data_IF_832497563583
#
_entry.id   IF_832497563583
#
_cell.length_a   1.000
_cell.length_b   1.000
_cell.length_c   1.000
_cell.angle_alpha   90.00
_cell.angle_beta   90.00
_cell.angle_gamma   90.00
#
_symmetry.space_group_name_H-M   'P 1'
#
loop_
_entity.id
_entity.type
_entity.pdbx_description
1 polymer ?
#
# COMPACT_ATOMS: atom_id res chain seq x y z
N UNK A 1 9.99 15.23 -1.83
CA UNK A 1 8.76 15.28 -1.48
C UNK A 1 7.74 15.66 -0.35
N UNK A 2 6.53 16.24 -0.70
CA UNK A 2 5.89 16.22 0.51
C UNK A 2 5.10 15.39 1.19
N UNK A 3 3.95 15.84 1.85
CA UNK A 3 2.88 14.57 2.49
C UNK A 3 1.99 14.90 1.91
N UNK A 4 1.40 16.20 1.26
CA UNK A 4 0.44 16.58 0.09
C UNK A 4 0.75 15.79 -0.97
N UNK A 5 2.21 15.67 -1.78
CA UNK A 5 2.60 15.11 -2.82
C UNK A 5 1.89 13.61 -2.46
N UNK A 6 2.33 12.52 -1.75
CA UNK A 6 2.32 11.78 -1.41
C UNK A 6 0.04 11.28 -1.23
N UNK A 7 -0.50 12.39 -0.60
CA UNK A 7 -1.75 12.07 -0.61
C UNK A 7 -2.16 12.19 -1.99
N UNK A 8 -1.94 13.35 -2.98
CA UNK A 8 -2.58 13.28 -4.16
C UNK A 8 -2.03 11.94 -4.90
N UNK A 9 -0.63 11.22 -4.58
CA UNK A 9 -0.58 9.94 -5.35
C UNK A 9 -1.36 8.81 -4.95
N UNK A 10 -1.86 8.59 -3.55
CA UNK A 10 -2.83 7.65 -2.96
C UNK A 10 -3.76 8.37 -3.73
N UNK A 11 -4.45 9.21 -3.45
CA UNK A 11 -6.15 9.66 -4.23
C UNK A 11 -5.78 9.55 -5.85
N UNK A 12 -4.53 9.65 -6.31
CA UNK A 12 -4.77 9.42 -7.67
C UNK A 12 -5.03 7.45 -8.10
N UNK A 13 -4.44 7.02 -7.35
CA UNK A 13 -4.46 5.05 -7.70
C UNK A 13 -5.59 4.88 -7.21
N UNK A 14 -5.97 5.18 -5.93
CA UNK A 14 -7.07 4.56 -4.53
C UNK A 14 -8.18 5.39 -4.32
N UNK A 15 -8.92 4.78 -3.65
CA UNK A 15 -10.09 5.59 -3.11
C UNK A 15 -9.74 5.80 -1.56
N UNK A 16 -9.56 6.71 -1.04
CA UNK A 16 -9.33 6.97 0.25
C UNK A 16 -11.01 7.02 1.08
N UNK A 17 -11.25 5.59 1.94
CA UNK A 17 -12.18 5.15 2.80
C UNK A 17 -11.78 5.74 4.47
N UNK A 18 -10.76 5.72 4.70
CA UNK A 18 -10.78 6.38 5.93
C UNK A 18 -8.93 6.91 6.21
N UNK A 19 -8.46 7.98 6.79
CA UNK A 19 -7.31 7.80 7.25
C UNK A 19 -7.09 8.26 8.80
N UNK A 20 -6.27 8.43 9.65
CA UNK A 20 -6.51 8.98 10.71
C UNK A 20 -4.73 8.87 10.96
N UNK A 21 -4.39 10.23 11.56
CA UNK A 21 -2.90 10.51 11.68
C UNK A 21 -3.02 10.80 13.50
N UNK A 22 -1.65 10.14 13.65
CA UNK A 22 -1.04 10.16 15.49
C UNK A 22 0.27 11.06 15.46
N UNK A 23 0.44 11.77 16.09
CA UNK A 23 1.48 12.73 16.34
C UNK A 23 1.85 12.18 18.04
N UNK A 24 3.51 12.04 17.73
CA UNK A 24 4.09 12.01 19.19
C UNK A 24 3.89 12.82 19.77
N UNK A 25 4.07 13.01 21.46
CA UNK A 25 3.99 13.68 22.52
C UNK A 25 4.73 14.91 22.18
N UNK A 26 6.06 15.17 21.65
CA UNK A 26 7.10 16.13 21.00
C UNK A 26 6.49 16.98 20.10
N UNK A 27 5.42 16.45 19.29
CA UNK A 27 4.95 16.86 17.70
C UNK A 27 5.75 17.22 16.91
N UNK A 28 6.93 16.50 16.91
CA UNK A 28 7.47 16.51 15.93
C UNK A 28 7.30 15.24 14.85
N UNK A 29 7.27 13.51 15.55
CA UNK A 29 7.13 12.65 14.76
C UNK A 29 5.45 12.69 14.37
N UNK A 30 5.17 12.09 13.22
CA UNK A 30 3.88 11.88 12.80
C UNK A 30 3.71 10.33 11.90
N UNK A 31 2.63 9.88 12.12
CA UNK A 31 2.31 8.66 11.51
C UNK A 31 0.82 8.52 11.07
N UNK A 32 0.69 8.79 9.82
CA UNK A 32 -0.63 8.87 9.10
C UNK A 32 -1.03 7.51 8.29
N UNK A 33 -2.00 6.78 8.52
CA UNK A 33 -2.67 5.70 8.25
C UNK A 33 -3.89 5.95 6.90
N UNK A 34 -3.75 4.98 6.19
CA UNK A 34 -5.14 4.98 5.01
C UNK A 34 -5.55 3.59 5.07
N UNK A 35 -7.14 3.61 5.09
CA UNK A 35 -7.22 2.58 4.68
C UNK A 35 -7.97 3.06 3.26
N UNK A 36 -7.75 2.61 2.14
CA UNK A 36 -8.06 2.93 0.74
C UNK A 36 -8.48 1.85 0.15
N UNK A 37 -9.33 1.64 -1.01
CA UNK A 37 -9.51 0.38 -1.93
C UNK A 37 -9.68 0.49 -3.75
N UNK A 38 -9.45 -0.02 -4.57
CA UNK A 38 -8.50 -0.03 -5.84
C UNK A 38 -9.37 0.73 -6.58
N UNK A 39 -9.79 1.75 -7.09
CA UNK A 39 -11.37 2.20 -7.46
C UNK A 39 -12.09 1.55 -8.46
N UNK A 40 -11.52 0.64 -9.23
CA UNK A 40 -12.65 -0.46 -10.08
C UNK A 40 -13.65 -1.86 -9.02
N UNK A 41 -12.75 -2.26 -7.80
CA UNK A 41 -13.66 -3.30 -6.97
C UNK A 41 -14.42 -2.75 -6.50
N UNK A 42 -15.48 -2.94 -6.84
CA UNK A 42 -16.98 -2.91 -6.24
C UNK A 42 -17.63 -1.55 -6.19
N UNK A 43 -18.15 -0.78 -6.87
CA UNK A 43 -18.79 0.47 -6.03
C UNK A 43 -20.29 -0.06 -5.28
N UNK A 44 -20.01 -0.50 -4.23
CA UNK A 44 -21.54 -0.30 -3.25
C UNK A 44 -20.52 -0.11 -1.84
N UNK A 45 -20.66 2.10 -2.19
CA UNK A 45 -21.40 2.61 -1.56
C UNK A 45 -21.59 4.01 -2.12
N UNK A 46 -22.56 4.52 -2.64
CA UNK A 46 -23.22 5.78 -2.52
C UNK A 46 -23.72 5.61 -1.04
N UNK A 47 -22.89 6.79 -0.37
CA UNK A 47 -23.47 7.21 0.83
C UNK A 47 -24.24 7.99 0.72
N UNK A 48 -25.67 7.63 0.22
CA UNK A 48 -26.59 8.86 0.20
C UNK A 48 -27.31 9.11 1.55
N UNK A 49 -26.91 9.98 2.40
CA UNK A 49 -27.60 10.25 3.59
C UNK A 49 -27.58 9.73 4.86
N UNK A 50 -26.40 10.30 5.64
CA UNK A 50 -26.65 11.10 6.55
C UNK A 50 -26.88 10.55 7.98
N UNK A 51 -26.13 10.07 9.09
CA UNK A 51 -25.97 9.60 10.32
C UNK A 51 -25.14 10.25 10.97
N UNK A 52 -25.81 11.08 12.06
CA UNK A 52 -25.05 11.50 13.17
C UNK A 52 -24.55 10.89 14.11
N UNK A 53 -23.24 11.22 14.65
CA UNK A 53 -22.80 10.60 16.01
C UNK A 53 -21.82 9.16 16.03
N UNK A 54 -21.15 8.86 16.62
CA UNK A 54 -20.40 7.88 17.23
C UNK A 54 -19.97 6.32 16.92
N UNK A 55 -19.46 6.75 15.75
CA UNK A 55 -18.59 5.46 15.20
C UNK A 55 -17.87 4.36 15.83
N UNK A 56 -18.10 4.02 17.12
CA UNK A 56 -17.31 2.79 17.57
C UNK A 56 -17.25 1.52 17.52
N UNK A 57 -18.12 1.46 15.93
CA UNK A 57 -18.45 0.07 15.75
C UNK A 57 -18.10 -0.06 13.82
N UNK A 58 -17.79 1.12 13.37
CA UNK A 58 -17.00 0.85 11.86
C UNK A 58 -16.17 -0.45 11.75
N UNK A 59 -15.26 -0.73 12.60
CA UNK A 59 -13.92 -1.46 12.41
C UNK A 59 -14.12 -3.35 11.61
N UNK A 60 -15.37 -3.93 11.74
CA UNK A 60 -15.99 -4.77 11.52
C UNK A 60 -17.13 -5.33 10.13
N UNK A 61 -18.08 -3.99 9.61
CA UNK A 61 -18.65 -4.52 8.60
C UNK A 61 -17.68 -4.03 7.43
N UNK A 62 -17.09 -2.64 7.41
CA UNK A 62 -16.14 -2.42 5.48
C UNK A 62 -15.28 -4.15 5.64
N UNK A 63 -14.56 -4.29 6.48
CA UNK A 63 -13.78 -5.81 6.31
C UNK A 63 -14.43 -6.73 5.57
N UNK A 64 -16.03 -6.47 5.73
CA UNK A 64 -16.91 -7.46 5.37
C UNK A 64 -17.30 -7.12 3.61
N UNK A 65 -16.78 -6.11 2.85
CA UNK A 65 -17.38 -5.66 1.92
C UNK A 65 -15.71 -5.82 0.68
N UNK A 66 -14.81 -5.57 1.20
CA UNK A 66 -13.54 -5.79 0.05
C UNK A 66 -12.83 -7.20 0.44
N UNK A 67 -12.81 -7.77 0.00
CA UNK A 67 -11.33 -9.14 0.14
C UNK A 67 -10.14 -8.85 0.14
N UNK A 68 -9.94 -8.01 -0.69
CA UNK A 68 -8.37 -7.36 -0.33
C UNK A 68 -8.03 -6.11 0.46
N UNK A 69 -8.44 -5.47 1.37
CA UNK A 69 -8.51 -4.04 1.73
C UNK A 69 -7.05 -3.69 1.45
N UNK A 70 -6.62 -2.26 1.52
CA UNK A 70 -5.57 -1.71 1.31
C UNK A 70 -5.07 -0.55 2.21
N UNK A 71 -4.18 -1.34 2.79
CA UNK A 71 -3.65 -0.22 4.02
C UNK A 71 -2.49 0.33 3.53
N UNK A 72 -2.37 2.01 3.50
CA UNK A 72 -1.26 2.20 3.58
C UNK A 72 -0.61 3.84 4.68
N UNK A 73 0.51 3.21 5.28
CA UNK A 73 1.42 4.09 6.49
C UNK A 73 2.19 4.94 6.13
N UNK A 74 2.10 6.07 6.35
CA UNK A 74 3.07 7.04 6.20
C UNK A 74 3.77 7.89 7.38
N UNK A 75 5.10 7.53 7.64
CA UNK A 75 5.42 7.89 9.12
C UNK A 75 6.85 9.25 8.29
N UNK A 76 7.16 9.74 9.57
CA UNK A 76 7.90 11.03 9.01
C UNK A 76 7.92 12.04 9.99
N UNK A 77 8.41 13.02 9.94
CA UNK A 77 9.19 14.10 10.98
C UNK A 77 8.76 15.37 10.42
N UNK A 78 8.37 16.10 11.39
CA UNK A 78 7.59 17.80 10.70
C UNK A 78 8.74 18.55 11.14
N UNK A 79 9.58 19.12 10.06
CA UNK A 79 10.66 20.05 10.53
C UNK A 79 10.61 21.76 10.70
N UNK A 80 11.04 22.10 11.33
CA UNK A 80 10.45 23.64 11.45
C UNK A 80 10.28 24.35 9.62
N UNK A 81 9.26 25.38 10.20
CA UNK A 81 8.84 25.76 8.93
C UNK A 81 7.73 25.24 8.14
N UNK A 82 7.28 24.06 8.54
CA UNK A 82 6.33 23.24 7.94
C UNK A 82 6.24 22.04 6.90
N UNK A 83 7.84 21.86 6.64
CA UNK A 83 8.77 21.21 5.80
C UNK A 83 8.38 20.14 6.31
N UNK A 84 8.06 18.60 5.93
CA UNK A 84 7.65 17.19 6.00
C UNK A 84 8.68 16.47 5.76
N UNK A 85 9.72 16.02 6.17
CA UNK A 85 10.25 14.36 5.87
C UNK A 85 10.04 13.18 6.08
N UNK A 86 9.66 12.72 5.14
CA UNK A 86 9.22 11.51 4.94
C UNK A 86 9.93 10.09 5.06
N UNK A 87 9.67 9.62 6.28
CA UNK A 87 11.13 8.17 6.66
C UNK A 87 10.75 7.13 5.99
N UNK A 88 9.53 6.72 6.37
CA UNK A 88 8.69 5.29 5.53
C UNK A 88 6.61 5.33 5.00
N UNK A 89 7.09 4.87 3.79
CA UNK A 89 5.84 4.44 3.25
C UNK A 89 5.23 3.39 2.91
N UNK A 90 4.82 2.57 3.64
CA UNK A 90 3.99 1.29 3.98
C UNK A 90 2.84 0.92 3.26
N UNK A 91 2.94 0.05 1.89
CA UNK A 91 1.55 -0.59 1.50
C UNK A 91 1.53 -1.88 1.89
N UNK A 92 0.37 -2.32 1.93
CA UNK A 92 -0.13 -3.78 2.42
C UNK A 92 -1.50 -4.22 2.29
N UNK A 93 -1.65 -5.40 2.35
CA UNK A 93 -2.63 -5.77 2.06
C UNK A 93 -3.09 -7.13 2.48
N UNK A 94 -4.27 -7.30 3.31
CA UNK A 94 -4.24 -8.44 3.87
C UNK A 94 -5.59 -9.40 3.95
N UNK A 95 -5.33 -10.59 3.21
CA UNK A 95 -6.78 -11.21 2.82
C UNK A 95 -6.78 -12.36 3.62
N UNK A 96 -8.03 -12.58 4.59
CA UNK A 96 -7.92 -13.99 4.99
C UNK A 96 -8.95 -15.08 4.23
N UNK A 97 -8.48 -15.33 3.17
CA UNK A 97 -8.85 -16.26 2.04
C UNK A 97 -8.23 -17.78 1.22
N UNK A 98 -8.84 -18.40 0.93
CA UNK A 98 -8.29 -20.09 0.83
C UNK A 98 -7.88 -19.97 -0.96
N UNK A 99 -6.44 -19.91 -1.46
CA UNK A 99 -6.17 -20.07 -2.83
C UNK A 99 -5.44 -20.92 -3.43
N UNK A 100 -5.18 -22.31 -2.51
CA UNK A 100 -5.05 -23.58 -2.84
C UNK A 100 -5.40 -24.17 -4.31
N UNK A 101 -7.04 -23.92 -4.82
CA UNK A 101 -7.17 -24.23 -5.99
C UNK A 101 -6.73 -23.24 -7.06
N UNK A 102 -6.25 -22.40 -7.06
CA UNK A 102 -5.95 -21.40 -7.95
C UNK A 102 -4.23 -21.11 -7.79
N UNK A 103 -3.63 -21.81 -6.82
CA UNK A 103 -2.02 -21.41 -6.25
C UNK A 103 -1.47 -21.16 -7.09
N UNK A 104 -1.26 -22.09 -8.64
CA UNK A 104 -0.56 -21.66 -9.53
C UNK A 104 -0.26 -19.99 -10.46
N UNK A 105 -1.49 -19.59 -10.13
CA UNK A 105 -2.28 -18.43 -10.98
C UNK A 105 -1.43 -17.21 -9.95
N UNK A 106 -1.81 -17.31 -8.78
CA UNK A 106 -1.36 -16.49 -7.81
C UNK A 106 0.08 -16.22 -7.87
N UNK A 107 0.86 -17.57 -7.94
CA UNK A 107 2.48 -17.91 -8.00
C UNK A 107 2.59 -16.79 -9.29
N UNK A 108 2.35 -17.43 -10.45
CA UNK A 108 1.95 -16.71 -11.40
C UNK A 108 2.37 -14.99 -11.44
N UNK A 109 1.19 -14.36 -11.37
CA UNK A 109 0.78 -13.39 -11.03
C UNK A 109 1.80 -12.51 -9.81
N UNK A 110 2.29 -13.28 -8.72
CA UNK A 110 3.67 -12.56 -8.12
C UNK A 110 4.66 -12.40 -8.57
N UNK A 111 5.28 -13.39 -9.40
CA UNK A 111 6.62 -13.27 -10.40
C UNK A 111 5.97 -12.41 -11.26
N UNK A 112 4.90 -12.13 -12.31
CA UNK A 112 4.78 -10.71 -12.72
C UNK A 112 5.18 -9.72 -12.23
N UNK A 113 4.75 -9.30 -10.78
CA UNK A 113 4.68 -7.87 -10.43
C UNK A 113 6.00 -8.04 -9.13
N UNK A 114 6.63 -9.15 -9.05
CA UNK A 114 8.19 -9.10 -8.32
C UNK A 114 8.81 -8.07 -8.34
N UNK A 115 8.82 -6.97 -8.89
CA UNK A 115 9.65 -5.22 -8.85
C UNK A 115 8.98 -4.67 -8.02
N UNK A 116 7.85 -5.09 -7.73
CA UNK A 116 6.91 -4.48 -7.14
C UNK A 116 6.06 -4.36 -5.78
N UNK A 117 5.13 -5.83 -5.80
CA UNK A 117 5.31 -6.34 -4.63
C UNK A 117 5.56 -7.87 -4.09
N UNK A 118 5.58 -8.28 -2.82
CA UNK A 118 6.01 -9.08 -2.08
C UNK A 118 4.63 -10.15 -2.08
N UNK A 119 4.18 -11.04 -1.92
CA UNK A 119 3.48 -12.20 -1.66
C UNK A 119 3.83 -13.17 -0.29
N UNK A 120 3.36 -13.02 0.40
CA UNK A 120 3.48 -13.97 1.81
C UNK A 120 2.07 -14.92 1.75
N UNK A 121 1.95 -15.71 2.17
CA UNK A 121 1.14 -17.30 2.59
C UNK A 121 1.41 -17.47 4.29
N UNK A 122 0.71 -17.03 4.71
CA UNK A 122 0.32 -17.27 6.07
C UNK A 122 -0.36 -18.25 6.63
N UNK A 123 -0.02 -19.80 6.90
CA UNK A 123 -0.77 -20.75 6.97
C UNK A 123 -0.78 -20.92 8.95
N UNK A 124 -1.81 -20.78 9.53
CA UNK A 124 -2.29 -21.06 10.89
C UNK A 124 -2.23 -22.21 11.54
N UNK A 125 -1.25 -22.56 12.05
CA UNK A 125 -0.49 -23.47 13.31
C UNK A 125 -2.39 -24.11 13.70
N UNK A 126 -2.54 -25.49 13.68
CA UNK A 126 -3.66 -25.73 13.90
C UNK A 126 -4.91 -25.50 13.20
N UNK A 127 -5.18 -24.76 12.02
CA UNK A 127 -6.23 -25.31 11.49
C UNK A 127 -5.74 -24.51 9.94
N UNK A 128 -5.48 -25.95 8.89
CA UNK A 128 -4.47 -25.89 7.73
C UNK A 128 -5.63 -25.46 6.94
N UNK A 129 -6.82 -25.13 6.70
CA UNK A 129 -7.78 -24.38 6.06
C UNK A 129 -7.98 -23.04 6.60
N UNK A 130 -7.76 -22.81 7.56
CA UNK A 130 -7.04 -21.20 7.81
C UNK A 130 -5.92 -20.48 6.94
N UNK A 131 -5.82 -19.63 5.76
CA UNK A 131 -4.98 -19.41 5.06
C UNK A 131 -5.25 -17.59 5.01
N UNK A 132 -4.03 -17.06 5.41
CA UNK A 132 -3.76 -15.62 4.81
C UNK A 132 -2.80 -15.38 3.89
N UNK A 133 -3.27 -14.10 2.71
CA UNK A 133 -2.39 -14.08 2.12
C UNK A 133 -2.09 -12.20 2.79
N UNK A 134 -1.01 -12.23 2.65
CA UNK A 134 -0.08 -11.11 3.14
C UNK A 134 0.73 -10.56 1.89
N UNK A 135 -0.15 -8.90 1.33
CA UNK A 135 1.22 -8.59 0.17
C UNK A 135 1.39 -7.15 0.40
N UNK A 136 2.70 -7.10 0.45
CA UNK A 136 3.58 -5.58 0.87
C UNK A 136 3.87 -5.38 -0.62
N UNK A 137 3.83 -3.83 -0.90
CA UNK A 137 4.63 -3.18 -1.53
C UNK A 137 6.28 -3.18 -1.23
N UNK A 138 7.27 -3.40 -2.16
CA UNK A 138 8.68 -2.95 -2.20
C UNK A 138 9.36 -1.86 -2.19
N UNK A 139 8.60 -0.63 -1.89
CA UNK A 139 8.03 0.95 -1.14
C UNK A 139 9.72 0.95 -0.40
N UNK A 140 9.63 0.06 0.77
CA UNK A 140 9.95 0.10 1.40
C UNK A 140 11.65 -0.38 1.53
N UNK A 141 12.06 -1.41 0.80
CA UNK A 141 12.93 -2.00 0.17
C UNK A 141 13.91 -1.25 -0.50
N UNK A 142 12.91 -0.46 -1.95
CA UNK A 142 13.69 0.76 -2.11
C UNK A 142 14.37 1.67 -1.59
N UNK A 143 13.39 2.25 -0.72
CA UNK A 143 13.82 3.67 0.26
C UNK A 143 14.66 3.00 1.14
N UNK A 144 15.36 1.77 1.68
CA UNK A 144 16.26 1.45 2.62
C UNK A 144 17.08 1.70 1.46
N UNK A 145 16.91 0.53 0.78
CA UNK A 145 18.48 0.25 -0.60
C UNK A 145 18.77 2.27 -0.80
N UNK A 146 18.50 3.24 -1.06
CA UNK A 146 18.66 4.34 -1.22
C UNK A 146 19.08 5.07 0.02
N UNK A 147 18.79 4.91 1.40
CA UNK A 147 19.63 5.25 2.47
C UNK A 147 20.85 4.54 2.81
N UNK A 148 21.06 3.35 2.12
CA UNK A 148 21.86 2.29 2.79
C UNK A 148 23.47 2.87 1.57
N UNK A 149 23.02 3.67 0.73
CA UNK A 149 24.36 4.03 -0.37
C UNK A 149 24.73 5.23 0.25
N UNK A 150 24.49 5.82 0.88
CA UNK A 150 24.71 7.44 1.82
C UNK A 150 25.99 7.25 2.79
N UNK A 151 25.48 6.03 3.52
CA UNK A 151 26.27 5.70 4.31
C UNK A 151 27.98 5.28 4.08
N UNK A 152 27.46 5.08 2.95
CA UNK A 152 29.19 4.08 2.74
C UNK A 152 29.96 5.44 2.13
N UNK A 153 29.48 7.09 2.05
CA UNK A 153 30.28 8.29 1.71
C UNK A 153 30.64 8.50 3.18
N UNK A 154 31.37 8.23 3.97
CA UNK A 154 32.34 8.38 5.18
C UNK A 154 32.16 10.18 5.71
N UNK A 155 31.45 10.89 5.20
CA UNK A 155 31.49 12.25 5.59
C UNK A 155 30.38 13.22 6.01
N UNK A 156 29.29 12.79 6.09
CA UNK A 156 27.95 13.79 6.20
C UNK A 156 27.39 13.82 7.53
N UNK A 157 27.95 14.09 8.73
CA UNK A 157 27.29 14.32 10.24
C UNK A 157 26.41 15.16 10.28
N UNK A 158 25.99 15.79 9.33
CA UNK A 158 24.58 17.68 9.18
C UNK A 158 24.25 17.85 8.59
N UNK A 159 23.96 16.68 7.32
CA UNK A 159 22.74 17.46 6.53
C UNK A 159 21.89 15.77 6.06
N UNK A 160 20.45 16.05 6.78
CA UNK A 160 19.39 15.55 6.25
C UNK A 160 18.69 16.48 5.60
N UNK A 161 19.93 16.21 4.21
CA UNK A 161 18.94 16.96 2.89
C UNK A 161 18.40 15.98 2.38
N UNK A 162 17.21 17.09 1.92
CA UNK A 162 15.99 16.53 1.18
C UNK A 162 16.63 15.58 0.04
N UNK A 163 16.24 13.90 0.22
CA UNK A 163 15.84 12.92 -0.47
C UNK A 163 15.51 13.14 -2.10
N UNK A 164 15.08 14.32 -2.42
CA UNK A 164 14.91 14.84 -3.97
C UNK A 164 15.99 15.52 -4.29
N UNK A 165 17.16 16.19 -3.67
CA UNK A 165 18.22 17.32 -4.32
C UNK A 165 19.33 16.53 -4.37
N UNK A 166 19.55 15.55 -3.69
CA UNK A 166 20.88 14.56 -3.74
C UNK A 166 20.94 13.39 -4.59
N UNK A 167 19.44 13.54 -5.19
CA UNK A 167 19.68 11.62 -5.30
C UNK A 167 19.17 12.39 -7.52
N UNK A 168 19.45 11.54 -8.16
CA UNK A 168 18.77 11.10 -9.80
C UNK A 168 17.80 10.20 -9.92
N UNK A 169 16.89 10.73 -8.51
CA UNK A 169 15.78 9.34 -8.57
C UNK A 169 14.52 10.17 -8.51
N UNK A 170 13.89 10.16 -9.42
CA UNK A 170 12.31 10.72 -9.32
C UNK A 170 11.57 9.90 -8.45
N UNK A 171 11.74 9.95 -7.06
CA UNK A 171 10.78 9.05 -5.61
C UNK A 171 9.44 9.26 -6.03
N UNK A 172 9.10 10.78 -6.70
CA UNK A 172 7.48 10.58 -7.53
C UNK A 172 7.17 9.97 -8.03
N UNK A 173 7.83 9.10 -9.59
CA UNK A 173 7.70 8.39 -10.28
C UNK A 173 7.52 6.92 -9.88
N UNK A 174 8.59 6.54 -9.01
CA UNK A 174 9.03 4.95 -8.29
C UNK A 174 7.59 5.00 -7.34
N UNK A 175 6.85 5.96 -6.65
CA UNK A 175 6.03 5.90 -5.40
C UNK A 175 4.49 5.46 -6.42
N UNK A 176 4.85 6.69 -7.46
CA UNK A 176 3.01 6.60 -8.91
C UNK A 176 3.49 4.75 -9.17
N UNK A 177 4.72 4.28 -9.56
CA UNK A 177 4.23 3.16 -10.52
C UNK A 177 4.60 2.34 -8.98
N UNK A 178 4.48 2.19 -8.40
CA UNK A 178 4.31 1.29 -6.98
C UNK A 178 3.22 1.23 -6.83
N UNK A 179 2.22 2.12 -6.37
CA UNK A 179 0.85 2.35 -6.41
C UNK A 179 0.17 1.70 -7.48
N UNK A 180 0.54 2.04 -8.77
CA UNK A 180 -0.31 1.44 -9.93
C UNK A 180 0.03 0.13 -9.90
N UNK A 181 0.61 -0.48 -9.36
CA UNK A 181 1.42 -2.07 -10.01
C UNK A 181 0.70 -2.22 -8.59
N UNK A 182 0.75 -2.42 -7.55
CA UNK A 182 0.02 -2.75 -6.35
C UNK A 182 -1.48 -2.61 -6.68
N UNK A 183 -2.36 -1.47 -6.58
CA UNK A 183 -3.36 -2.14 -6.67
C UNK A 183 -4.18 -2.47 -8.46
N UNK A 184 -3.44 -2.72 -9.18
CA UNK A 184 -3.68 -3.69 -10.54
C UNK A 184 -3.46 -5.28 -9.99
N UNK A 185 -2.17 -5.55 -8.88
CA UNK A 185 -1.91 -6.93 -8.74
C UNK A 185 -3.31 -7.36 -7.43
N UNK A 186 -3.48 -6.11 -6.63
CA UNK A 186 -4.95 -6.66 -6.26
C UNK A 186 -6.09 -6.64 -6.84
N UNK A 187 -6.36 -6.12 -7.91
CA UNK A 187 -7.26 -6.16 -9.28
C UNK A 187 -7.13 -7.34 -9.58
N UNK A 188 -5.93 -7.70 -10.56
CA UNK A 188 -5.88 -9.60 -10.99
C UNK A 188 -6.01 -10.53 -9.70
N UNK A 189 -5.55 -10.38 -8.54
CA UNK A 189 -5.78 -11.15 -7.72
C UNK A 189 -7.51 -11.45 -7.37
N UNK A 190 -7.86 -10.14 -6.97
CA UNK A 190 -9.68 -10.24 -6.88
C UNK A 190 -10.22 -11.23 -8.11
N UNK A 191 -10.03 -10.82 -9.06
CA UNK A 191 -10.21 -11.53 -10.69
C UNK A 191 -10.15 -12.97 -10.33
N UNK A 192 -8.85 -12.92 -10.43
CA UNK A 192 -8.88 -14.85 -9.97
C UNK A 192 -9.27 -15.45 -9.15
N UNK A 193 -9.28 -15.03 -7.78
CA UNK A 193 -9.87 -16.02 -6.44
C UNK A 193 -11.43 -15.58 -6.69
N UNK A 194 -11.56 -14.05 -6.60
CA UNK A 194 -13.07 -14.26 -6.24
C UNK A 194 -14.16 -14.06 -7.25
N UNK A 195 -13.68 -13.92 -8.40
CA UNK A 195 -14.32 -13.61 -9.97
C UNK A 195 -14.17 -14.91 -10.64
N UNK A 196 -13.49 -15.58 -10.17
CA UNK A 196 -12.62 -17.09 -10.60
C UNK A 196 -12.65 -16.94 -12.27
N UNK A 197 -12.29 -15.73 -12.76
CA UNK A 197 -11.53 -15.76 -14.06
C UNK A 197 -10.41 -16.36 -14.21
N UNK A 198 -10.26 -17.30 -15.65
CA UNK A 198 -8.87 -17.48 -16.01
C UNK A 198 -7.59 -16.32 -15.90
N UNK A 199 -6.63 -17.00 -15.54
CA UNK A 199 -5.26 -15.71 -16.31
C UNK A 199 -5.19 -15.68 -16.94
N UNK A 200 -5.88 -16.19 -18.16
CA UNK A 200 -5.47 -15.46 -19.53
C UNK A 200 -5.96 -14.68 -20.20
N UNK A 201 -7.24 -14.43 -19.47
CA UNK A 201 -8.40 -13.55 -19.48
C UNK A 201 -8.29 -12.24 -18.81
N UNK A 202 -7.04 -12.03 -18.26
CA UNK A 202 -6.42 -10.71 -17.22
C UNK A 202 -5.49 -10.45 -17.68
N UNK A 203 -4.36 -11.16 -18.09
CA UNK A 203 -3.03 -11.11 -18.53
C UNK A 203 -3.24 -9.90 -20.17
N UNK A 204 -4.31 -10.61 -20.90
CA UNK A 204 -4.48 -8.94 -22.22
C UNK A 204 -4.83 -8.04 -21.99
N UNK A 205 -4.79 -8.11 -20.70
CA UNK A 205 -5.97 -6.32 -20.34
C UNK A 205 -4.86 -5.52 -20.16
N UNK A 206 -3.74 -5.75 -20.34
CA UNK A 206 -2.60 -4.84 -19.78
C UNK A 206 -1.42 -4.82 -20.21
N UNK A 207 -1.23 -5.18 -21.92
CA UNK A 207 -0.32 -4.87 -22.82
C UNK A 207 -0.39 -3.21 -23.17
N UNK A 208 0.70 -2.92 -23.09
CA UNK A 208 0.68 -1.50 -23.62
C UNK A 208 0.51 -1.55 -25.29
#
# INVERSE_FOLDING_TARGET
MTLEEIEKLIAKHFYIIFNETFVHDDGELFLKRYVVKHPLLRPQFIIEDDQIQGFKRLSKKMTSLEQFPIYIEVEGVKLEKGNVYIENIDVYSEANLSVQSRLSDVIHLAQKYSDHVNLDRILRLGNASKESIVIFSKIPDILLAEFETIQDDDDMEEDLMVLSEKFDIDLPHIIDNNFKYFGDFIRHLDNIIVKKLALPEIIDIDQP
#
